data_IF_788901442834
#
_entry.id   IF_788901442834
#
_cell.length_a   1.000
_cell.length_b   1.000
_cell.length_c   1.000
_cell.angle_alpha   90.00
_cell.angle_beta   90.00
_cell.angle_gamma   90.00
#
_symmetry.space_group_name_H-M   'P 1'
#
loop_
_entity.id
_entity.type
_entity.pdbx_description
1 polymer ?
#
# COMPACT_ATOMS: atom_id res chain seq x y z
N UNK A 1 -1.78 1.29 -13.44
CA UNK A 1 -0.19 1.06 -14.57
C UNK A 1 0.47 0.63 -13.73
N UNK A 2 1.16 -0.67 -14.35
CA UNK A 2 2.47 -1.16 -13.63
C UNK A 2 3.76 -0.25 -13.78
N UNK A 3 4.65 0.17 -12.88
CA UNK A 3 5.61 0.85 -13.17
C UNK A 3 6.12 -0.34 -13.82
N UNK A 4 7.55 0.70 -15.03
CA UNK A 4 8.18 -0.23 -15.95
C UNK A 4 9.41 -0.48 -15.32
N UNK A 5 10.05 -1.75 -15.50
CA UNK A 5 10.99 -2.57 -15.08
C UNK A 5 12.74 -1.97 -15.35
N UNK A 6 13.40 -2.08 -14.59
CA UNK A 6 14.64 -1.89 -14.61
C UNK A 6 15.35 -2.34 -15.99
N UNK A 7 15.70 -2.11 -17.28
CA UNK A 7 16.63 -2.56 -17.71
C UNK A 7 18.01 -2.39 -17.67
N UNK A 8 18.64 -2.63 -18.25
CA UNK A 8 20.26 -2.11 -18.73
C UNK A 8 19.92 -1.36 -18.88
N UNK A 9 19.49 -0.60 -20.33
CA UNK A 9 19.41 0.69 -21.26
C UNK A 9 19.00 1.49 -19.95
N UNK A 10 17.83 1.74 -19.60
CA UNK A 10 16.85 2.44 -18.59
C UNK A 10 17.95 2.72 -17.47
N UNK A 11 18.80 1.94 -17.15
CA UNK A 11 19.92 2.06 -16.17
C UNK A 11 21.02 2.94 -16.24
N UNK A 12 21.42 2.87 -17.69
CA UNK A 12 22.00 3.84 -19.01
C UNK A 12 21.94 4.92 -18.51
N UNK A 13 20.01 5.15 -19.26
CA UNK A 13 19.78 6.54 -19.24
C UNK A 13 20.26 7.05 -18.03
N UNK A 14 19.43 6.27 -16.88
CA UNK A 14 19.32 7.15 -15.45
C UNK A 14 20.84 7.25 -14.89
N UNK A 15 21.86 7.01 -15.11
CA UNK A 15 23.26 7.10 -15.09
C UNK A 15 23.52 8.42 -15.83
N UNK A 16 23.55 8.19 -17.33
CA UNK A 16 24.32 9.65 -17.86
C UNK A 16 22.68 10.32 -17.89
N UNK A 17 22.14 10.79 -17.36
CA UNK A 17 20.64 11.63 -16.99
C UNK A 17 21.45 12.59 -15.49
N UNK A 18 21.81 11.39 -14.50
CA UNK A 18 22.56 12.08 -13.31
C UNK A 18 23.72 12.46 -13.69
N UNK A 19 24.70 12.03 -14.31
CA UNK A 19 26.08 12.46 -14.74
C UNK A 19 26.95 11.98 -13.25
N UNK A 20 27.54 12.89 -12.87
CA UNK A 20 28.34 13.06 -11.85
C UNK A 20 27.89 13.88 -10.48
N UNK A 21 26.45 14.16 -10.24
CA UNK A 21 26.02 14.69 -9.12
C UNK A 21 26.13 14.22 -8.01
N UNK A 22 26.88 14.86 -7.36
CA UNK A 22 26.44 14.46 -5.77
C UNK A 22 26.13 15.23 -4.51
N UNK A 23 25.87 15.34 -3.88
CA UNK A 23 24.21 14.47 -3.84
C UNK A 23 23.66 14.20 -4.70
N UNK A 24 22.41 13.84 -5.61
CA UNK A 24 21.66 13.51 -6.42
C UNK A 24 20.43 14.37 -5.78
N UNK A 25 20.24 15.73 -6.22
CA UNK A 25 19.29 17.06 -5.34
C UNK A 25 17.73 15.83 -5.99
N UNK A 26 16.54 16.13 -4.89
CA UNK A 26 15.22 16.12 -5.34
C UNK A 26 14.58 16.60 -6.71
N UNK A 27 15.46 17.78 -7.27
CA UNK A 27 15.08 18.23 -8.21
C UNK A 27 15.50 17.92 -9.83
N UNK A 28 16.70 16.73 -9.60
CA UNK A 28 16.91 15.79 -10.67
C UNK A 28 16.57 14.92 -10.43
N UNK A 29 16.43 14.19 -9.38
CA UNK A 29 15.01 12.87 -9.28
C UNK A 29 13.85 13.24 -9.31
N UNK A 30 13.09 13.87 -9.68
CA UNK A 30 11.63 14.00 -10.58
C UNK A 30 12.01 14.24 -11.80
N UNK A 31 12.90 15.42 -12.33
CA UNK A 31 13.04 15.21 -13.82
C UNK A 31 13.46 14.15 -14.52
N UNK A 32 14.11 13.49 -14.05
CA UNK A 32 14.66 11.51 -14.16
C UNK A 32 13.59 10.79 -14.21
N UNK A 33 12.69 10.85 -13.49
CA UNK A 33 11.21 10.19 -13.32
C UNK A 33 10.21 10.50 -14.28
N UNK A 34 10.27 11.77 -14.65
CA UNK A 34 9.46 12.43 -15.58
C UNK A 34 9.95 11.81 -16.89
N UNK A 35 11.25 11.52 -17.15
CA UNK A 35 11.97 11.77 -18.78
C UNK A 35 12.04 9.85 -18.98
N UNK A 36 11.82 9.37 -17.52
CA UNK A 36 12.06 7.97 -17.90
C UNK A 36 10.65 7.22 -17.57
N UNK A 37 9.37 7.84 -17.42
CA UNK A 37 7.92 7.92 -17.15
C UNK A 37 8.24 6.80 -16.18
N UNK A 38 8.66 6.77 -14.78
CA UNK A 38 8.71 6.38 -13.21
C UNK A 38 8.61 7.10 -12.54
N UNK A 39 8.27 6.38 -11.21
CA UNK A 39 8.32 7.43 -10.17
C UNK A 39 9.23 7.95 -9.18
N UNK A 40 9.29 8.85 -8.91
CA UNK A 40 10.49 9.70 -7.86
C UNK A 40 10.89 8.31 -7.17
N UNK A 41 10.02 7.81 -6.06
CA UNK A 41 10.51 6.75 -5.50
C UNK A 41 11.28 5.56 -6.07
N UNK A 42 11.14 5.28 -7.67
CA UNK A 42 12.17 4.37 -7.99
C UNK A 42 13.08 4.78 -8.56
N UNK A 43 13.35 5.93 -9.19
CA UNK A 43 14.76 7.00 -9.24
C UNK A 43 15.27 6.77 -8.01
N UNK A 44 14.91 7.16 -6.96
CA UNK A 44 15.68 7.75 -5.86
C UNK A 44 16.23 6.08 -5.45
N UNK A 45 15.24 4.95 -5.26
CA UNK A 45 16.03 3.85 -5.15
C UNK A 45 16.81 2.63 -6.28
N UNK A 46 16.74 3.31 -7.00
CA UNK A 46 17.42 2.66 -8.51
C UNK A 46 19.05 3.56 -7.74
N UNK A 47 18.70 4.73 -7.65
CA UNK A 47 20.34 5.48 -7.44
C UNK A 47 20.95 4.64 -6.37
N UNK A 48 20.24 4.77 -5.09
CA UNK A 48 20.64 4.09 -4.06
C UNK A 48 21.46 2.92 -3.75
N UNK A 49 20.70 1.97 -4.72
CA UNK A 49 21.13 0.74 -5.41
C UNK A 49 22.46 0.61 -5.84
N UNK A 50 22.30 1.26 -6.62
CA UNK A 50 23.92 2.13 -7.35
C UNK A 50 24.72 2.34 -6.63
N UNK A 51 24.78 3.01 -5.52
CA UNK A 51 25.58 3.55 -4.47
C UNK A 51 25.71 5.21 -4.95
N UNK A 52 24.77 5.97 -5.83
CA UNK A 52 24.89 6.92 -5.47
C UNK A 52 24.44 7.80 -3.85
N UNK A 53 24.72 8.95 -3.72
CA UNK A 53 24.36 9.63 -2.80
C UNK A 53 23.20 10.49 -3.01
N UNK A 54 21.80 9.96 -2.60
CA UNK A 54 20.47 11.03 -3.01
C UNK A 54 20.13 11.63 -1.94
N UNK A 55 19.37 12.96 -2.25
CA UNK A 55 18.72 13.76 -1.35
C UNK A 55 18.16 13.23 -0.74
N UNK A 56 17.57 13.69 0.95
CA UNK A 56 16.36 12.99 1.21
C UNK A 56 15.42 13.95 0.53
N UNK A 57 14.34 13.23 0.81
CA UNK A 57 13.05 13.77 0.03
C UNK A 57 12.35 14.59 1.73
N UNK A 58 12.77 14.55 2.43
CA UNK A 58 13.01 15.35 3.68
C UNK A 58 13.47 16.77 4.12
N UNK A 59 14.59 16.58 2.83
CA UNK A 59 15.65 17.87 3.24
C UNK A 59 14.91 19.09 2.59
N UNK A 60 14.16 18.71 1.64
CA UNK A 60 13.43 19.78 0.67
C UNK A 60 11.95 19.98 1.10
N UNK A 61 11.58 19.81 2.62
CA UNK A 61 10.47 19.94 3.30
C UNK A 61 9.65 21.40 3.24
N UNK A 62 10.23 22.15 2.18
CA UNK A 62 9.36 23.50 2.14
C UNK A 62 8.03 23.58 2.95
N UNK A 63 8.18 24.94 4.02
CA UNK A 63 6.74 24.33 4.43
C UNK A 63 5.32 24.62 3.88
N UNK A 64 4.75 23.96 3.73
CA UNK A 64 3.15 23.34 3.18
C UNK A 64 2.73 25.21 3.25
N UNK A 65 2.66 25.49 4.02
CA UNK A 65 2.10 27.17 4.22
C UNK A 65 3.32 28.12 4.66
N UNK A 66 3.15 29.54 4.01
CA UNK A 66 3.76 30.66 4.61
C UNK A 66 3.42 31.40 5.78
N UNK A 67 4.11 32.06 6.22
CA UNK A 67 3.57 32.43 7.53
C UNK A 67 2.50 33.96 7.64
N UNK A 68 2.49 34.08 6.13
CA UNK A 68 0.88 34.59 5.70
C UNK A 68 0.01 33.98 5.69
N UNK A 69 -0.08 32.70 4.95
CA UNK A 69 -0.86 31.65 4.70
C UNK A 69 -1.56 31.57 6.20
N UNK A 70 -1.10 31.26 7.00
CA UNK A 70 -0.82 30.41 8.85
C UNK A 70 -1.94 31.82 9.36
N UNK A 71 -1.54 32.98 9.11
CA UNK A 71 -2.17 33.86 9.78
C UNK A 71 -3.47 34.19 9.07
N UNK A 72 -4.01 34.11 7.85
CA UNK A 72 -4.92 34.57 7.24
C UNK A 72 -5.61 33.13 7.65
N UNK A 73 -5.49 32.06 7.74
CA UNK A 73 -6.39 30.81 7.90
C UNK A 73 -6.67 30.80 9.13
N UNK A 74 -5.57 31.18 10.25
CA UNK A 74 -6.04 31.57 11.89
C UNK A 74 -6.90 32.95 11.78
N UNK A 75 -7.07 33.55 10.98
CA UNK A 75 -8.12 34.82 11.43
C UNK A 75 -9.48 34.08 10.63
N UNK A 76 -9.45 33.34 9.48
CA UNK A 76 -10.32 32.77 9.07
C UNK A 76 -11.18 31.66 10.24
N UNK A 77 -10.88 30.96 10.26
CA UNK A 77 -10.99 29.79 11.35
C UNK A 77 -11.54 30.60 12.69
N UNK A 78 -11.19 31.45 12.99
CA UNK A 78 -11.79 32.41 14.16
C UNK A 78 -12.84 33.03 13.98
N UNK A 79 -12.52 34.06 13.15
CA UNK A 79 -14.30 34.47 12.64
C UNK A 79 -15.28 34.23 12.57
N UNK A 80 -15.21 32.91 11.66
CA UNK A 80 -15.98 31.94 11.56
C UNK A 80 -16.40 30.32 12.48
N UNK A 81 -15.68 30.84 13.63
CA UNK A 81 -15.73 29.63 14.49
C UNK A 81 -16.67 29.06 14.97
N UNK A 82 -17.12 27.48 14.62
CA UNK A 82 -17.50 26.81 14.25
C UNK A 82 -18.88 26.52 13.15
N UNK A 83 -18.31 27.15 11.98
CA UNK A 83 -19.04 27.60 11.13
C UNK A 83 -19.23 26.50 10.26
N UNK A 84 -17.54 26.42 10.08
CA UNK A 84 -17.19 25.34 8.87
C UNK A 84 -16.66 24.10 9.35
N UNK A 85 -16.24 23.14 8.01
CA UNK A 85 -15.96 21.43 8.15
C UNK A 85 -14.28 21.74 8.19
N UNK A 86 -13.54 21.02 8.03
CA UNK A 86 -12.02 20.84 7.40
C UNK A 86 -12.53 21.05 5.85
N UNK A 87 -13.33 20.41 5.19
CA UNK A 87 -13.86 20.34 3.83
C UNK A 87 -14.03 21.78 3.29
N UNK A 88 -14.81 22.33 3.55
CA UNK A 88 -15.70 23.87 3.51
C UNK A 88 -14.13 24.96 3.93
N UNK A 89 -13.28 24.34 4.29
CA UNK A 89 -12.37 25.81 4.80
C UNK A 89 -11.19 25.68 3.96
N UNK A 90 -11.31 24.14 3.36
CA UNK A 90 -10.49 23.95 2.54
C UNK A 90 -10.82 24.40 1.08
N UNK A 91 -12.04 24.60 1.14
CA UNK A 91 -12.89 25.25 0.21
C UNK A 91 -12.71 26.32 -0.36
N UNK A 92 -13.11 27.30 0.51
CA UNK A 92 -12.81 28.51 1.12
C UNK A 92 -11.42 29.83 1.16
N UNK A 93 -10.42 28.72 1.28
CA UNK A 93 -8.86 28.90 1.88
C UNK A 93 -8.40 28.96 0.20
N UNK A 94 -7.60 29.94 -0.39
CA UNK A 94 -6.88 29.94 -0.89
C UNK A 94 -7.11 29.44 -2.32
N UNK A 95 -8.26 29.42 -2.34
CA UNK A 95 -8.82 28.85 -4.24
C UNK A 95 -9.62 27.53 -3.99
N UNK A 96 -9.14 26.82 -2.76
CA UNK A 96 -8.94 25.81 -2.72
C UNK A 96 -7.58 24.50 -3.08
N UNK A 97 -6.45 25.49 -2.97
CA UNK A 97 -5.19 25.32 -3.27
C UNK A 97 -4.70 23.88 -2.35
N UNK A 98 -5.23 24.11 -0.97
CA UNK A 98 -5.24 23.14 -0.08
C UNK A 98 -5.95 21.92 0.44
N UNK A 99 -5.81 20.51 -0.02
CA UNK A 99 -6.71 19.42 0.39
C UNK A 99 -6.98 20.09 2.04
N UNK A 100 -8.28 19.03 2.18
CA UNK A 100 -9.26 19.61 3.38
C UNK A 100 -7.70 18.89 4.95
N UNK A 101 -7.36 17.50 4.56
CA UNK A 101 -6.27 16.44 5.02
C UNK A 101 -5.14 17.99 5.38
N UNK A 102 -4.29 18.81 4.42
CA UNK A 102 -3.51 19.89 4.94
C UNK A 102 -4.35 20.50 5.24
N UNK A 103 -5.01 21.21 4.97
CA UNK A 103 -6.09 22.44 6.02
C UNK A 103 -6.21 21.87 7.71
N UNK A 104 -6.94 21.00 7.50
CA UNK A 104 -6.78 19.70 9.23
C UNK A 104 -5.60 19.78 9.83
N UNK A 105 -4.18 19.57 8.87
CA UNK A 105 -3.26 19.36 9.50
C UNK A 105 -2.69 20.80 10.09
N UNK A 106 -3.35 21.20 9.53
CA UNK A 106 -2.51 23.05 9.85
C UNK A 106 -3.04 23.46 10.83
N UNK A 107 -4.57 23.35 10.76
CA UNK A 107 -4.98 23.79 11.99
C UNK A 107 -5.17 23.20 13.45
N UNK A 108 -4.62 21.69 13.27
CA UNK A 108 -4.40 21.39 14.40
C UNK A 108 -3.21 21.41 14.83
N UNK A 109 -1.91 21.95 14.01
CA UNK A 109 -0.62 23.11 14.38
C UNK A 109 -0.85 23.85 14.98
N UNK A 110 -1.62 24.34 15.06
CA UNK A 110 -1.83 26.09 15.32
C UNK A 110 -2.95 25.77 16.79
N UNK A 111 -3.41 24.48 16.89
CA UNK A 111 -4.30 24.17 18.45
C UNK A 111 -5.45 24.65 18.16
N UNK A 112 -5.98 25.33 16.74
CA UNK A 112 -7.40 26.02 16.31
C UNK A 112 -8.01 24.73 16.51
N UNK A 113 -8.26 23.77 16.50
CA UNK A 113 -9.70 22.73 16.21
C UNK A 113 -10.60 23.14 16.71
N UNK A 114 -10.94 23.91 17.78
CA UNK A 114 -12.28 24.15 18.64
C UNK A 114 -13.03 25.19 17.75
N UNK A 115 -12.27 25.90 16.88
CA UNK A 115 -13.15 26.87 15.64
C UNK A 115 -13.54 25.79 14.60
N UNK A 116 -13.05 24.61 14.10
CA UNK A 116 -14.18 23.94 13.26
C UNK A 116 -15.18 23.27 13.43
N UNK A 117 -15.79 23.31 12.82
CA UNK A 117 -17.44 22.43 12.68
C UNK A 117 -16.89 21.26 12.76
N UNK A 118 -17.36 20.08 13.53
CA UNK A 118 -17.65 18.89 13.26
C UNK A 118 -18.04 18.34 12.37
N UNK A 119 -17.69 17.73 11.24
CA UNK A 119 -17.99 17.23 9.87
C UNK A 119 -19.22 15.96 10.17
N UNK A 120 -20.41 15.90 9.84
CA UNK A 120 -21.28 14.86 10.09
C UNK A 120 -20.48 13.65 9.77
N UNK A 121 -20.96 12.48 10.38
CA UNK A 121 -21.08 11.47 10.07
C UNK A 121 -21.17 10.71 8.93
N UNK A 122 -19.98 10.84 8.08
CA UNK A 122 -20.37 10.49 6.45
C UNK A 122 -21.05 8.66 6.84
N UNK A 123 -22.24 8.55 6.28
CA UNK A 123 -23.01 7.13 6.33
C UNK A 123 -22.38 6.60 5.72
N UNK A 124 -21.97 5.16 5.72
CA UNK A 124 -21.03 4.32 5.42
C UNK A 124 -21.47 4.48 3.93
N UNK A 125 -22.13 4.49 2.59
CA UNK A 125 -22.88 4.13 1.61
C UNK A 125 -22.68 2.23 1.99
N UNK A 126 -23.85 2.15 1.84
CA UNK A 126 -23.75 0.48 1.76
C UNK A 126 -23.91 -0.04 0.31
N UNK A 127 -22.40 -1.08 0.14
CA UNK A 127 -22.55 -1.75 -0.79
C UNK A 127 -23.02 -2.64 -1.06
N UNK A 128 -23.94 -3.40 -0.09
CA UNK A 128 -24.73 -4.34 -0.73
C UNK A 128 -26.00 -3.48 -0.06
N UNK A 129 -27.32 -3.58 -1.41
CA UNK A 129 -28.50 -3.24 -0.92
C UNK A 129 -29.34 -4.45 -0.03
N UNK A 130 -30.22 -4.49 0.71
CA UNK A 130 -30.71 -5.70 2.03
C UNK A 130 -31.05 -6.76 0.60
N UNK A 131 -31.76 -6.71 -0.28
CA UNK A 131 -31.95 -7.61 -1.62
C UNK A 131 -30.61 -8.61 -1.55
N UNK A 132 -29.37 -7.91 -1.98
CA UNK A 132 -27.82 -8.59 -2.15
C UNK A 132 -27.93 -9.40 -0.69
N UNK A 133 -27.72 -8.71 0.60
CA UNK A 133 -27.44 -9.53 1.37
C UNK A 133 -28.63 -10.71 1.67
N UNK A 134 -29.56 -10.74 1.31
CA UNK A 134 -30.71 -11.91 1.61
C UNK A 134 -29.87 -12.72 0.80
N UNK A 135 -30.04 -12.65 -0.49
CA UNK A 135 -29.64 -13.29 -1.29
C UNK A 135 -28.15 -14.16 -1.01
N UNK A 136 -27.08 -13.46 -0.66
CA UNK A 136 -26.03 -13.91 0.08
C UNK A 136 -25.90 -14.68 1.51
N UNK A 137 -26.70 -14.57 2.42
CA UNK A 137 -27.11 -15.11 2.92
C UNK A 137 -27.71 -16.98 2.91
N UNK A 138 -28.65 -16.76 1.77
CA UNK A 138 -29.25 -17.85 1.73
C UNK A 138 -28.40 -18.88 0.91
N UNK A 139 -27.36 -18.04 0.19
CA UNK A 139 -26.06 -18.93 -0.18
C UNK A 139 -25.12 -19.85 0.50
N UNK A 140 -24.98 -18.87 1.49
CA UNK A 140 -24.30 -19.19 2.21
C UNK A 140 -24.76 -20.51 3.06
N UNK A 141 -26.25 -20.63 3.46
CA UNK A 141 -27.15 -21.44 4.36
C UNK A 141 -26.84 -22.91 3.44
N UNK A 142 -27.13 -22.77 2.20
CA UNK A 142 -26.38 -23.49 0.68
C UNK A 142 -25.56 -24.50 0.57
N UNK A 143 -24.86 -23.31 1.27
CA UNK A 143 -23.16 -24.12 1.70
C UNK A 143 -22.30 -23.49 0.18
N UNK A 144 -22.51 -22.63 -0.53
CA UNK A 144 -21.86 -22.02 -1.76
C UNK A 144 -20.95 -21.69 -0.95
N UNK A 145 -19.85 -21.50 -2.49
CA UNK A 145 -18.18 -21.35 -2.12
C UNK A 145 -18.59 -19.55 -2.36
N UNK A 146 -17.27 -18.94 -1.76
CA UNK A 146 -17.26 -17.49 -2.40
C UNK A 146 -17.18 -16.87 -3.87
N UNK A 147 -16.49 -17.39 -4.59
CA UNK A 147 -16.51 -17.59 -5.81
C UNK A 147 -18.05 -17.68 -6.56
N UNK A 148 -19.06 -18.66 -6.36
CA UNK A 148 -20.46 -18.70 -6.61
C UNK A 148 -21.12 -17.71 -6.58
N UNK A 149 -21.16 -17.21 -5.08
CA UNK A 149 -21.96 -15.98 -4.14
C UNK A 149 -21.04 -14.83 -5.31
N UNK A 150 -20.07 -14.65 -5.16
CA UNK A 150 -19.64 -13.44 -6.30
C UNK A 150 -20.03 -13.51 -7.30
N UNK A 151 -20.10 -14.44 -8.25
CA UNK A 151 -20.62 -14.32 -9.57
C UNK A 151 -22.15 -14.36 -9.32
N UNK A 152 -23.16 -15.03 -8.69
CA UNK A 152 -23.60 -14.84 -8.33
C UNK A 152 -24.47 -12.54 -7.98
N UNK A 153 -23.88 -12.38 -7.24
CA UNK A 153 -24.11 -10.44 -7.33
C UNK A 153 -23.54 -9.91 -7.89
N UNK A 154 -22.62 -10.46 -8.88
CA UNK A 154 -22.07 -9.75 -9.93
C UNK A 154 -20.83 -8.70 -8.80
N UNK A 155 -20.22 -9.52 -7.53
CA UNK A 155 -18.86 -8.79 -6.85
C UNK A 155 -17.65 -9.41 -7.26
N UNK A 156 -16.88 -8.70 -6.80
CA UNK A 156 -15.36 -9.66 -6.34
C UNK A 156 -15.07 -10.50 -5.41
N UNK A 157 -14.55 -11.87 -5.35
CA UNK A 157 -14.39 -12.13 -4.28
C UNK A 157 -13.88 -11.78 -3.43
N UNK A 158 -13.46 -10.78 -2.90
CA UNK A 158 -12.48 -9.87 -1.76
C UNK A 158 -13.42 -9.02 -1.52
N UNK A 159 -14.49 -8.34 -2.15
CA UNK A 159 -15.90 -8.28 -1.82
C UNK A 159 -16.77 -8.88 -1.14
N UNK A 160 -17.09 -10.08 -1.21
CA UNK A 160 -17.77 -10.84 -0.95
C UNK A 160 -17.38 -11.71 0.98
N UNK A 161 -15.78 -12.06 0.77
CA UNK A 161 -15.34 -12.20 1.94
C UNK A 161 -15.13 -11.05 2.42
N UNK A 162 -15.15 -9.84 2.66
CA UNK A 162 -15.21 -8.38 3.66
C UNK A 162 -17.09 -8.41 4.00
N UNK A 163 -17.56 -8.80 3.29
CA UNK A 163 -19.07 -8.83 3.62
C UNK A 163 -19.58 -10.19 4.44
N UNK A 164 -18.92 -11.23 4.08
CA UNK A 164 -18.89 -12.54 5.15
C UNK A 164 -18.34 -12.29 6.64
N UNK A 165 -17.45 -11.71 6.43
CA UNK A 165 -17.13 -11.06 7.74
C UNK A 165 -18.21 -10.35 8.62
N UNK A 166 -18.37 -9.27 8.02
CA UNK A 166 -19.39 -8.44 8.11
C UNK A 166 -20.62 -9.02 8.90
N UNK A 167 -21.23 -10.16 7.92
CA UNK A 167 -22.62 -10.46 8.32
C UNK A 167 -22.15 -11.54 9.62
N UNK A 168 -20.98 -12.40 9.83
CA UNK A 168 -20.69 -13.10 10.44
C UNK A 168 -20.29 -12.23 12.01
N UNK A 169 -20.10 -11.10 12.04
CA UNK A 169 -20.33 -10.56 13.61
C UNK A 169 -21.07 -9.94 13.33
N UNK A 170 -22.47 -9.49 12.75
CA UNK A 170 -23.79 -9.26 13.25
C UNK A 170 -24.26 -10.53 13.39
N UNK A 171 -23.99 -11.76 13.26
CA UNK A 171 -24.55 -12.96 13.47
C UNK A 171 -25.72 -13.81 12.51
N UNK A 172 -25.91 -12.88 11.36
CA UNK A 172 -26.40 -13.30 10.00
C UNK A 172 -26.26 -14.27 9.35
N UNK A 173 -24.65 -15.17 9.91
CA UNK A 173 -24.25 -16.44 9.07
C UNK A 173 -23.62 -16.97 10.53
N UNK A 174 -23.78 -18.45 10.37
CA UNK A 174 -22.87 -18.89 11.19
C UNK A 174 -21.15 -18.90 10.95
N UNK A 175 -21.02 -19.05 9.84
CA UNK A 175 -19.97 -19.20 9.43
C UNK A 175 -19.22 -18.26 8.34
N UNK A 176 -18.05 -18.44 7.58
CA UNK A 176 -17.55 -17.25 5.99
C UNK A 176 -17.41 -18.71 5.61
N UNK A 177 -18.48 -18.52 4.14
CA UNK A 177 -18.67 -19.63 2.85
C UNK A 177 -16.71 -19.98 2.70
N UNK A 178 -16.64 -21.49 2.34
CA UNK A 178 -15.73 -21.71 1.74
C UNK A 178 -15.40 -21.13 0.45
N UNK A 179 -13.98 -21.52 0.41
CA UNK A 179 -13.41 -21.01 -1.01
C UNK A 179 -12.79 -22.03 -2.06
N UNK A 180 -13.60 -22.51 -3.22
CA UNK A 180 -13.26 -23.28 -4.36
C UNK A 180 -11.81 -23.48 -4.68
N UNK A 181 -11.33 -22.10 -5.09
CA UNK A 181 -9.86 -22.34 -5.45
C UNK A 181 -9.11 -21.69 -4.34
N UNK A 182 -8.29 -22.69 -3.46
CA UNK A 182 -7.65 -22.43 -2.25
C UNK A 182 -5.83 -22.49 -3.35
N UNK A 183 -5.57 -21.61 -2.90
CA UNK A 183 -3.64 -21.03 -3.70
C UNK A 183 -2.89 -21.81 -2.27
N UNK A 184 -2.61 -22.93 -2.91
CA UNK A 184 -1.78 -23.92 -1.80
C UNK A 184 -2.63 -25.50 -1.58
N UNK A 185 -3.59 -25.84 -2.24
CA UNK A 185 -3.99 -27.03 -2.12
C UNK A 185 -3.28 -28.39 -1.82
N UNK A 186 -1.74 -27.87 -2.56
CA UNK A 186 -1.23 -28.92 -2.64
C UNK A 186 -0.39 -29.13 -0.96
N UNK A 187 -0.72 -29.87 -0.12
CA UNK A 187 -0.35 -30.24 1.15
C UNK A 187 1.27 -30.57 0.82
N UNK A 188 1.87 -30.79 -0.02
CA UNK A 188 3.45 -31.58 -0.68
C UNK A 188 4.22 -30.44 -0.32
N UNK A 189 5.28 -30.48 0.51
CA UNK A 189 6.05 -29.66 -0.12
C UNK A 189 6.86 -29.50 -0.74
N UNK A 190 7.12 -27.89 -1.75
CA UNK A 190 7.62 -27.81 -2.51
C UNK A 190 8.96 -27.85 -2.89
N UNK A 191 9.47 -28.09 -1.63
CA UNK A 191 11.53 -28.31 -1.44
C UNK A 191 11.55 -29.54 -1.17
N UNK A 192 10.61 -30.26 -0.47
CA UNK A 192 10.75 -32.05 -0.93
C UNK A 192 11.91 -32.65 -1.94
N UNK A 193 12.95 -33.23 -1.39
CA UNK A 193 13.71 -33.90 -2.62
C UNK A 193 14.34 -32.98 -3.47
N UNK A 194 14.31 -31.38 -3.27
CA UNK A 194 15.35 -30.74 -3.95
C UNK A 194 16.47 -30.69 -3.28
N UNK A 195 17.66 -30.76 -3.84
CA UNK A 195 19.16 -30.36 -2.76
C UNK A 195 19.14 -28.71 -3.38
N UNK A 196 18.93 -28.13 -2.37
CA UNK A 196 19.20 -27.07 -2.25
C UNK A 196 20.38 -26.07 -2.37
N UNK A 197 21.00 -27.04 -1.67
CA UNK A 197 22.91 -26.61 -0.93
C UNK A 197 23.59 -26.59 -2.70
N UNK A 198 24.32 -25.11 -2.47
CA UNK A 198 24.70 -25.07 -3.93
C UNK A 198 23.42 -23.95 -4.99
N UNK A 199 22.57 -23.82 -4.83
CA UNK A 199 21.21 -23.38 -5.54
C UNK A 199 21.04 -21.71 -5.04
N UNK A 200 20.61 -21.36 -6.00
CA UNK A 200 20.98 -19.25 -5.70
C UNK A 200 19.01 -19.68 -5.30
N UNK A 201 18.76 -18.69 -4.28
CA UNK A 201 17.04 -18.49 -3.98
C UNK A 201 16.71 -18.48 -5.61
N UNK A 202 16.85 -17.83 -6.45
CA UNK A 202 16.47 -17.42 -7.36
C UNK A 202 15.78 -18.70 -8.49
N UNK A 203 16.96 -19.60 -8.69
CA UNK A 203 16.88 -20.82 -9.04
C UNK A 203 15.81 -21.56 -8.61
N UNK A 204 15.92 -21.85 -7.54
CA UNK A 204 15.28 -22.65 -6.27
C UNK A 204 13.57 -22.01 -6.91
N UNK A 205 13.18 -20.60 -6.52
CA UNK A 205 12.39 -20.09 -7.02
C UNK A 205 11.26 -20.61 -8.37
N UNK A 206 12.83 -20.31 -9.08
CA UNK A 206 11.93 -20.33 -11.18
C UNK A 206 11.38 -22.11 -10.90
N UNK A 207 12.53 -23.11 -10.58
CA UNK A 207 11.87 -24.71 -10.42
C UNK A 207 10.42 -24.91 -8.97
N UNK A 208 9.90 -24.33 -8.74
CA UNK A 208 9.12 -24.96 -7.98
C UNK A 208 8.16 -23.92 -7.56
N UNK A 209 8.00 -22.95 -9.18
CA UNK A 209 6.73 -22.10 -9.65
C UNK A 209 6.55 -20.76 -8.53
N UNK A 210 7.27 -20.86 -7.41
CA UNK A 210 7.29 -19.42 -6.33
C UNK A 210 7.94 -18.43 -6.25
N UNK A 211 7.96 -17.16 -5.49
CA UNK A 211 8.82 -15.92 -5.47
C UNK A 211 10.01 -16.16 -4.50
N UNK A 212 11.07 -15.59 -4.61
CA UNK A 212 12.17 -15.76 -4.71
C UNK A 212 11.62 -15.39 -2.63
N UNK A 213 11.04 -14.20 -2.34
CA UNK A 213 10.81 -14.23 -1.00
C UNK A 213 9.87 -15.39 -0.53
N UNK A 214 9.12 -16.06 -0.73
CA UNK A 214 8.33 -17.33 -0.21
C UNK A 214 9.56 -18.55 -0.48
N UNK A 215 10.44 -18.84 -1.31
CA UNK A 215 11.51 -19.68 -1.06
C UNK A 215 12.36 -19.35 0.01
N UNK A 216 12.46 -17.84 0.18
CA UNK A 216 13.68 -17.59 1.40
C UNK A 216 13.27 -17.89 3.11
N UNK A 217 11.45 -17.27 2.47
CA UNK A 217 10.39 -17.84 3.88
C UNK A 217 10.55 -19.29 4.02
N UNK A 218 10.49 -20.29 3.19
CA UNK A 218 10.55 -21.64 3.43
C UNK A 218 11.82 -22.07 3.76
N UNK A 219 12.79 -21.91 3.29
CA UNK A 219 14.55 -22.04 3.82
C UNK A 219 14.62 -22.49 5.15
N UNK A 220 14.24 -20.61 5.54
CA UNK A 220 14.26 -20.28 7.21
C UNK A 220 12.89 -21.13 7.82
N UNK A 221 12.26 -21.45 7.28
CA UNK A 221 11.34 -22.42 8.22
C UNK A 221 12.10 -23.70 8.31
N UNK A 222 12.46 -24.35 7.28
CA UNK A 222 12.92 -25.72 7.68
C UNK A 222 14.39 -25.68 8.05
N UNK A 223 14.70 -24.76 8.30
CA UNK A 223 16.46 -24.33 8.23
C UNK A 223 17.41 -24.82 7.39
N UNK A 224 17.28 -24.67 6.25
CA UNK A 224 18.54 -24.44 5.20
C UNK A 224 18.77 -23.76 4.54
N UNK A 225 19.89 -23.87 3.76
CA UNK A 225 21.02 -23.13 3.33
C UNK A 225 21.00 -23.38 2.12
N UNK A 226 20.98 -22.21 1.10
CA UNK A 226 20.87 -21.91 -0.27
C UNK A 226 22.13 -21.16 -0.71
N UNK A 227 22.74 -21.00 -1.81
CA UNK A 227 24.24 -20.64 -2.01
C UNK A 227 23.85 -18.94 -1.78
N UNK A 228 22.87 -18.18 -1.64
CA UNK A 228 22.98 -17.11 -1.31
C UNK A 228 22.20 -16.32 -0.28
N UNK A 229 21.60 -17.32 0.34
CA UNK A 229 20.86 -17.44 1.67
C UNK A 229 20.80 -18.70 2.47
N UNK A 230 21.91 -18.06 3.66
CA UNK A 230 21.64 -19.09 4.99
C UNK A 230 19.99 -19.19 5.71
N UNK A 231 18.78 -19.92 5.55
CA UNK A 231 17.94 -20.20 6.48
C UNK A 231 18.30 -20.60 7.67
N UNK A 232 19.55 -21.35 7.89
CA UNK A 232 19.49 -22.35 9.36
C UNK A 232 19.93 -21.21 10.02
N UNK A 233 20.77 -20.00 9.58
CA UNK A 233 21.23 -19.25 10.68
C UNK A 233 20.35 -18.25 11.28
N UNK A 234 19.45 -17.51 10.60
CA UNK A 234 18.07 -17.05 10.31
C UNK A 234 17.12 -17.56 11.05
N UNK A 235 16.46 -19.08 11.32
CA UNK A 235 16.15 -19.70 12.16
C UNK A 235 16.04 -19.56 13.54
N UNK A 236 17.39 -19.84 13.64
CA UNK A 236 18.10 -19.71 15.00
C UNK A 236 18.03 -18.60 15.75
N UNK A 237 17.86 -17.28 14.97
CA UNK A 237 18.16 -15.67 15.40
C UNK A 237 16.22 -15.76 15.46
N UNK A 238 16.03 -16.04 14.87
CA UNK A 238 14.68 -16.02 15.27
C UNK A 238 13.67 -16.88 16.68
N UNK A 239 14.54 -18.47 16.47
CA UNK A 239 13.67 -19.04 17.89
C UNK A 239 14.91 -18.44 19.17
N UNK A 240 15.49 -17.76 19.53
CA UNK A 240 16.20 -17.21 20.45
C UNK A 240 15.32 -16.09 20.61
#
# INVERSE_FOLDING_TARGET
MSLPKWTDERTAQLTDFVGGESPVSQGTVASAAESLETSTRSISSKLRKMGYEVELASASATRAFSDAQEDTLAAFVSDNSGEYTYAEIANHFEDGAFSAKSIQGKILSMEMTDHVKPAPKVEAVRTYSPSEEATFVSMVQDGAFVEAIADALDRTVNSVRGKALSLLRSGDIDAIPRQETTKGASKEDPLAGIAVDGMTVDAIAESIGKTARGVKTMLTRRGLTAADYDGAAKKEKASA
#
